data_IF_488456424267
#
_entry.id   IF_488456424267
#
_cell.length_a   1.000
_cell.length_b   1.000
_cell.length_c   1.000
_cell.angle_alpha   90.00
_cell.angle_beta   90.00
_cell.angle_gamma   90.00
#
_symmetry.space_group_name_H-M   'P 1'
#
loop_
_entity.id
_entity.type
_entity.pdbx_description
1 polymer ?
#
# COMPACT_ATOMS: atom_id res chain seq x y z
N UNK A 1 7.45 0.48 17.34
CA UNK A 1 7.62 1.53 16.45
C UNK A 1 8.34 1.92 15.67
N UNK A 2 8.91 1.83 14.17
CA UNK A 2 9.88 3.09 13.73
C UNK A 2 9.58 3.71 12.64
N UNK A 3 9.63 4.38 12.34
CA UNK A 3 9.48 6.12 11.20
C UNK A 3 10.26 6.30 10.75
N UNK A 4 10.39 6.64 9.45
CA UNK A 4 10.97 6.67 8.08
C UNK A 4 10.41 8.27 7.34
N UNK A 5 10.81 9.21 7.32
CA UNK A 5 10.59 10.14 6.50
C UNK A 5 10.24 9.89 4.88
N UNK A 6 11.75 9.10 4.76
CA UNK A 6 12.14 8.48 3.43
C UNK A 6 11.80 7.09 3.63
N UNK A 7 12.03 6.11 2.72
CA UNK A 7 12.07 4.91 2.22
C UNK A 7 13.56 4.06 2.37
N UNK A 8 14.21 5.63 1.66
CA UNK A 8 16.16 5.19 1.51
C UNK A 8 16.78 5.15 2.71
N UNK A 9 15.80 5.56 3.52
CA UNK A 9 16.51 5.55 5.24
C UNK A 9 16.30 4.85 5.91
N UNK A 10 15.59 3.56 5.52
CA UNK A 10 16.06 1.90 5.98
C UNK A 10 17.02 1.10 5.23
N UNK A 11 17.51 1.33 4.20
CA UNK A 11 18.61 0.84 3.72
C UNK A 11 18.03 -0.37 2.07
N UNK A 12 18.35 -1.04 1.65
CA UNK A 12 17.87 -2.13 1.10
C UNK A 12 17.99 -3.16 1.15
N UNK A 13 18.51 -3.77 2.87
CA UNK A 13 18.03 -4.94 3.46
C UNK A 13 16.67 -5.36 3.99
N UNK A 14 15.88 -6.96 3.83
CA UNK A 14 15.24 -7.32 4.29
C UNK A 14 14.38 -6.43 5.27
N UNK A 15 13.22 -6.36 5.58
CA UNK A 15 12.58 -5.94 6.34
C UNK A 15 11.39 -7.33 7.26
N UNK A 16 12.03 -7.83 8.35
CA UNK A 16 11.14 -8.66 9.75
C UNK A 16 10.48 -7.83 10.46
N UNK A 17 9.27 -6.90 9.76
CA UNK A 17 8.71 -6.38 10.90
C UNK A 17 7.42 -7.11 11.96
N UNK A 18 7.72 -6.98 13.01
CA UNK A 18 6.80 -7.75 13.82
C UNK A 18 5.87 -6.16 14.79
N UNK A 19 5.90 -4.79 14.00
CA UNK A 19 5.47 -4.08 14.97
C UNK A 19 4.91 -2.94 13.87
N UNK A 20 5.05 -1.97 13.98
CA UNK A 20 4.32 -1.04 13.05
C UNK A 20 5.96 0.22 12.45
N UNK A 21 5.46 -0.19 11.58
CA UNK A 21 6.56 0.72 10.30
C UNK A 21 5.83 2.15 9.90
N UNK A 22 6.14 3.01 10.10
CA UNK A 22 5.57 4.07 9.35
C UNK A 22 6.69 4.65 8.55
N UNK A 23 6.49 5.16 6.97
CA UNK A 23 7.12 5.92 5.73
C UNK A 23 6.09 6.61 5.13
N UNK A 24 6.94 7.62 5.54
CA UNK A 24 6.30 8.89 4.70
C UNK A 24 6.68 9.20 3.17
N UNK A 25 7.42 8.76 2.40
CA UNK A 25 7.67 8.70 0.79
C UNK A 25 8.82 8.33 0.34
N UNK A 26 9.12 8.09 -0.93
CA UNK A 26 9.83 7.22 -1.53
C UNK A 26 9.77 5.84 -2.04
N UNK A 27 10.72 5.20 -2.96
CA UNK A 27 10.40 3.85 -3.01
C UNK A 27 10.74 2.90 -1.89
N UNK A 28 9.46 2.40 -1.65
CA UNK A 28 10.15 0.92 -0.85
C UNK A 28 10.68 -0.39 -1.41
N UNK A 29 11.63 -0.71 -1.62
CA UNK A 29 12.17 -1.51 -2.77
C UNK A 29 12.44 -3.03 -1.54
N UNK A 30 12.29 -2.54 -0.71
CA UNK A 30 13.04 -3.91 0.65
C UNK A 30 11.40 -4.88 0.45
N UNK A 31 12.07 -6.22 0.78
CA UNK A 31 11.17 -7.06 1.23
C UNK A 31 10.97 -6.87 2.11
N UNK A 32 9.20 -6.61 2.68
CA UNK A 32 9.03 -6.16 3.48
C UNK A 32 7.85 -7.60 4.15
N UNK A 33 8.20 -8.43 5.19
CA UNK A 33 7.51 -9.22 6.10
C UNK A 33 7.14 -8.98 7.39
N UNK A 34 6.56 -10.61 8.44
CA UNK A 34 5.81 -10.72 9.37
C UNK A 34 4.37 -9.70 9.59
N UNK A 35 4.64 -9.68 10.98
CA UNK A 35 2.89 -9.35 11.61
C UNK A 35 2.82 -8.42 11.77
N UNK A 36 3.44 -7.29 11.30
CA UNK A 36 3.06 -5.97 11.59
C UNK A 36 2.90 -5.37 10.62
N UNK A 37 2.33 -4.05 10.62
CA UNK A 37 1.64 -3.43 9.80
C UNK A 37 2.68 -2.02 9.16
N UNK A 38 2.22 -1.66 7.85
CA UNK A 38 2.53 -0.45 6.97
C UNK A 38 1.90 0.87 7.64
N UNK A 39 2.33 2.12 7.77
CA UNK A 39 1.49 3.18 7.73
C UNK A 39 2.11 4.05 6.85
N UNK A 40 1.74 4.52 5.97
CA UNK A 40 1.86 5.76 4.96
C UNK A 40 1.50 7.24 5.82
N UNK A 41 2.74 7.37 6.31
CA UNK A 41 2.13 9.12 6.22
C UNK A 41 2.50 10.32 5.51
N UNK A 42 3.02 11.05 5.69
CA UNK A 42 3.37 12.59 5.29
C UNK A 42 2.42 12.83 3.57
N UNK A 43 2.50 13.96 3.04
CA UNK A 43 2.17 14.30 1.58
C UNK A 43 2.46 13.77 -0.22
N UNK A 44 3.53 13.08 0.14
CA UNK A 44 4.10 12.58 -1.00
C UNK A 44 3.88 10.89 -1.55
N UNK A 45 4.15 10.61 -2.05
CA UNK A 45 4.15 9.26 -2.69
C UNK A 45 5.32 8.01 -2.13
N UNK A 46 4.50 7.01 -2.24
CA UNK A 46 5.43 6.04 -1.89
C UNK A 46 4.65 4.97 -2.09
N UNK A 47 6.00 4.25 -3.05
CA UNK A 47 5.85 3.04 -4.18
C UNK A 47 6.46 1.84 -3.02
N UNK A 48 5.45 0.98 -3.02
CA UNK A 48 5.86 -0.51 -2.72
C UNK A 48 6.28 -1.47 -4.10
N UNK A 49 7.98 -1.63 -3.92
CA UNK A 49 8.16 -2.56 -5.16
C UNK A 49 8.93 -3.89 -4.23
N UNK A 50 8.93 -3.80 -3.29
CA UNK A 50 9.49 -5.00 -2.80
C UNK A 50 8.52 -6.06 -2.59
N UNK A 51 8.98 -7.87 -2.90
CA UNK A 51 7.93 -8.55 -3.08
C UNK A 51 7.83 -8.72 -1.38
N UNK A 52 6.59 -7.66 -1.12
CA UNK A 52 5.98 -7.79 0.31
C UNK A 52 4.45 -9.15 0.76
N UNK A 53 5.07 -9.55 1.89
CA UNK A 53 4.27 -10.83 2.80
C UNK A 53 3.85 -10.24 4.03
N UNK A 54 3.67 -9.13 4.27
CA UNK A 54 2.95 -8.80 5.78
C UNK A 54 1.68 -9.22 5.77
N UNK A 55 1.29 -8.83 6.99
CA UNK A 55 -0.16 -9.55 7.62
C UNK A 55 -0.55 -8.41 8.12
N UNK A 56 -0.22 -7.80 8.90
CA UNK A 56 -0.38 -6.87 9.86
C UNK A 56 -1.61 -5.74 9.34
N UNK A 57 -1.45 -5.51 7.79
CA UNK A 57 -2.26 -4.76 7.16
C UNK A 57 -1.69 -3.28 6.68
N UNK A 58 -2.09 -2.32 6.05
CA UNK A 58 -1.62 -1.27 5.57
C UNK A 58 -2.87 0.06 6.11
N UNK A 59 -2.40 1.24 6.76
CA UNK A 59 -3.03 2.16 6.86
C UNK A 59 -2.38 3.77 6.13
N UNK A 60 -3.08 3.95 5.42
CA UNK A 60 -2.91 5.46 4.27
C UNK A 60 -3.50 6.45 5.29
N UNK A 61 -2.50 7.19 6.15
CA UNK A 61 -3.19 8.41 6.56
C UNK A 61 -3.12 9.84 5.47
N UNK A 62 -2.29 9.98 4.63
CA UNK A 62 -2.18 10.80 3.49
C UNK A 62 -1.43 10.84 2.91
N UNK A 63 -1.58 11.32 1.61
CA UNK A 63 -0.46 11.36 0.24
C UNK A 63 -0.82 9.91 -0.68
N UNK A 64 -0.23 9.21 -0.99
CA UNK A 64 -0.50 8.26 -2.05
C UNK A 64 0.46 7.36 -2.14
N UNK A 65 -0.14 6.14 -1.42
CA UNK A 65 0.34 4.99 -1.55
C UNK A 65 0.18 4.07 -3.08
N UNK A 66 1.19 3.67 -3.85
CA UNK A 66 1.46 3.23 -4.79
C UNK A 66 2.05 1.83 -5.13
N UNK A 67 0.96 1.14 -5.13
CA UNK A 67 1.78 -0.71 -5.69
C UNK A 67 1.42 -1.10 -7.23
N UNK A 68 2.09 -1.51 -8.04
CA UNK A 68 1.91 -1.72 -9.63
C UNK A 68 1.33 -3.29 -9.54
N UNK A 69 1.24 -4.15 -8.62
CA UNK A 69 0.77 -5.34 -8.44
C UNK A 69 -0.22 -5.20 -7.05
N UNK A 70 -1.18 -5.83 -6.93
CA UNK A 70 -2.11 -5.95 -5.55
C UNK A 70 -1.88 -6.66 -4.50
N UNK A 71 -0.66 -7.55 -5.07
CA UNK A 71 0.08 -8.41 -3.87
C UNK A 71 0.61 -7.77 -3.29
N UNK A 72 1.43 -6.51 -3.97
CA UNK A 72 2.73 -5.98 -2.67
C UNK A 72 1.97 -5.27 -1.42
N UNK A 73 0.44 -5.08 -1.56
CA UNK A 73 -0.27 -4.53 -0.41
C UNK A 73 0.09 -5.53 0.86
N UNK A 74 0.44 -6.73 0.73
CA UNK A 74 0.65 -8.25 1.49
C UNK A 74 -0.81 -8.40 1.97
N UNK A 75 -1.20 -8.98 2.99
CA UNK A 75 -2.39 -9.66 3.50
C UNK A 75 -3.62 -8.95 4.05
N UNK A 76 -3.23 -8.57 4.85
CA UNK A 76 -4.31 -7.38 5.63
C UNK A 76 -4.78 -6.73 5.17
N UNK A 77 -5.92 -6.16 5.85
CA UNK A 77 -6.74 -4.80 5.57
C UNK A 77 -5.85 -3.72 5.53
N UNK A 78 -6.56 -3.07 4.18
CA UNK A 78 -5.75 -1.64 3.96
C UNK A 78 -7.46 -0.60 4.24
N UNK A 79 -6.80 0.25 5.33
CA UNK A 79 -7.56 1.53 6.05
C UNK A 79 -6.99 2.50 4.82
N UNK A 80 -7.44 3.39 3.75
CA UNK A 80 -7.39 4.66 3.02
C UNK A 80 -7.87 5.74 3.60
N UNK A 81 -7.21 6.50 4.32
CA UNK A 81 -7.76 7.96 3.80
C UNK A 81 -6.79 9.12 3.09
N UNK A 82 -6.28 8.57 2.26
CA UNK A 82 -5.44 9.33 1.36
C UNK A 82 -6.13 8.98 -0.35
N UNK A 83 -5.13 8.55 -1.08
CA UNK A 83 -5.21 7.97 -2.56
C UNK A 83 -4.41 6.72 -2.30
N UNK A 84 -5.13 5.40 -2.43
CA UNK A 84 -4.14 3.84 -2.80
C UNK A 84 -4.46 3.92 -4.60
N UNK A 85 -3.33 4.13 -5.39
CA UNK A 85 -2.81 3.54 -6.63
C UNK A 85 -2.35 1.99 -6.59
N UNK A 86 -3.30 1.31 -7.67
CA UNK A 86 -2.72 0.03 -7.69
C UNK A 86 -2.86 -0.27 -9.56
N UNK A 87 -1.91 -1.00 -10.14
CA UNK A 87 -1.87 -1.02 -11.62
C UNK A 87 -2.33 -2.10 -12.06
N UNK A 88 -2.63 -3.74 -11.44
CA UNK A 88 -2.69 -4.58 -11.78
C UNK A 88 -3.22 -5.62 -10.76
N UNK A 89 -3.39 -6.77 -10.71
CA UNK A 89 -3.75 -8.11 -9.91
C UNK A 89 -4.96 -8.14 -9.48
N UNK A 90 -4.99 -9.09 -7.80
CA UNK A 90 -6.21 -9.44 -7.11
C UNK A 90 -6.05 -8.48 -6.44
N UNK A 91 -7.20 -7.97 -5.70
CA UNK A 91 -6.76 -6.84 -4.42
C UNK A 91 -7.91 -7.68 -3.34
N UNK A 92 -7.13 -8.84 -2.97
CA UNK A 92 -8.41 -9.47 -1.47
C UNK A 92 -7.80 -8.81 -0.57
N UNK A 93 -7.42 -8.05 -0.22
CA UNK A 93 -7.11 -7.38 0.81
C UNK A 93 -8.90 -6.46 1.53
N UNK A 94 -9.19 -6.35 2.61
CA UNK A 94 -10.27 -5.71 2.82
C UNK A 94 -9.71 -4.06 2.57
N UNK A 95 -10.45 -3.42 1.66
CA UNK A 95 -10.44 -1.95 1.37
C UNK A 95 -11.51 -0.66 2.06
N UNK A 96 -10.71 0.06 3.26
CA UNK A 96 -12.08 0.67 3.97
C UNK A 96 -11.17 2.11 4.10
N UNK A 97 -12.32 3.13 4.30
CA UNK A 97 -12.21 4.66 4.82
C UNK A 97 -12.43 5.37 3.72
N UNK A 98 -12.19 7.01 3.98
CA UNK A 98 -12.89 7.69 3.33
C UNK A 98 -11.96 8.27 1.97
N UNK A 99 -10.68 7.57 2.01
CA UNK A 99 -9.62 7.88 0.60
C UNK A 99 -9.95 7.18 -0.99
N UNK A 100 -9.35 7.80 -1.66
CA UNK A 100 -9.52 7.19 -2.95
C UNK A 100 -9.03 5.71 -3.59
N UNK A 101 -9.83 5.35 -4.17
CA UNK A 101 -8.99 4.24 -5.43
C UNK A 101 -8.68 4.77 -6.76
N UNK A 102 -7.30 4.47 -7.04
CA UNK A 102 -7.26 4.31 -8.43
C UNK A 102 -6.21 3.07 -9.04
N UNK A 103 -7.18 2.90 -10.01
CA UNK A 103 -6.71 2.40 -11.16
C UNK A 103 -5.62 2.49 -11.87
N UNK A 104 -4.53 2.03 -12.19
CA UNK A 104 -3.44 2.69 -13.23
C UNK A 104 -3.04 1.51 -13.71
N UNK A 105 -1.81 1.77 -14.69
CA UNK A 105 -1.51 -0.06 -15.60
C UNK A 105 -2.00 0.09 -16.21
N UNK A 106 -1.92 -0.99 -17.31
CA UNK A 106 -2.25 -1.71 -18.40
C UNK A 106 -3.26 -2.71 -18.20
N UNK A 107 -3.23 -3.56 -17.17
CA UNK A 107 -3.44 -4.90 -16.87
C UNK A 107 -5.17 -4.96 -15.97
N UNK A 108 -5.35 -5.80 -15.86
CA UNK A 108 -6.66 -5.72 -14.82
C UNK A 108 -6.47 -5.97 -13.39
N UNK A 109 -7.21 -4.96 -12.90
CA UNK A 109 -7.35 -5.11 -11.27
C UNK A 109 -8.71 -5.40 -10.70
N UNK A 110 -8.75 -6.91 -10.30
CA UNK A 110 -10.05 -7.73 -9.43
C UNK A 110 -9.76 -7.22 -8.50
N UNK A 111 -10.98 -6.66 -7.80
CA UNK A 111 -11.76 -6.39 -6.29
C UNK A 111 -12.54 -7.61 -5.56
N UNK A 112 -11.72 -8.66 -4.90
CA UNK A 112 -12.05 -9.60 -4.63
C UNK A 112 -12.20 -9.61 -2.90
N UNK A 113 -11.58 -8.44 -2.63
CA UNK A 113 -11.50 -8.24 -0.72
C UNK A 113 -13.05 -7.82 -0.22
N UNK A 114 -13.53 -7.23 0.59
CA UNK A 114 -14.32 -6.23 1.35
C UNK A 114 -13.79 -5.13 0.48
N UNK A 115 -15.23 -4.17 0.14
CA UNK A 115 -14.64 -2.90 -0.67
C UNK A 115 -15.91 -1.71 0.08
N UNK A 116 -15.33 -1.52 1.20
CA UNK A 116 -16.33 -0.86 2.37
C UNK A 116 -15.35 0.95 2.50
N UNK A 117 -14.74 0.89 1.64
CA UNK A 117 -14.64 2.33 1.08
C UNK A 117 -15.80 3.35 0.62
N UNK A 118 -15.38 4.49 1.14
CA UNK A 118 -16.45 5.56 0.71
C UNK A 118 -16.13 6.73 -0.33
N UNK A 119 -14.59 6.95 -0.79
CA UNK A 119 -14.14 7.94 -1.24
C UNK A 119 -14.61 7.03 -2.71
N UNK A 120 -13.71 7.99 -3.82
CA UNK A 120 -14.12 7.61 -5.69
C UNK A 120 -13.14 6.59 -5.65
N UNK A 121 -13.48 6.10 -7.13
CA UNK A 121 -13.09 5.23 -7.55
C UNK A 121 -12.17 6.08 -9.52
N UNK A 122 -11.19 6.15 -9.66
CA UNK A 122 -10.46 6.45 -10.48
C UNK A 122 -9.68 5.68 -11.67
N UNK A 123 -10.44 5.51 -12.98
CA UNK A 123 -9.78 4.41 -13.91
C UNK A 123 -8.86 5.32 -14.93
N UNK A 124 -7.50 5.25 -14.90
CA UNK A 124 -6.97 5.88 -15.63
C UNK A 124 -5.78 4.90 -16.96
N UNK A 125 -6.16 3.38 -16.57
CA UNK A 125 -5.67 2.68 -17.55
C UNK A 125 -6.00 1.16 -17.22
N UNK A 126 -6.17 0.46 -18.27
CA UNK A 126 -6.46 -0.72 -17.68
C UNK A 126 -8.11 -1.69 -17.84
N UNK A 127 -8.23 -2.25 -17.12
CA UNK A 127 -9.83 -3.16 -17.02
C UNK A 127 -9.62 -3.25 -15.49
#
# INVERSE_FOLDING_TARGET
>A
TLTADHADSLGSGDIDNSGVLKVGEGDLENTLSGSGSLVKTGTGELTLSGDNSYSGGTTIIGGTLTADHADSLGTGAVANSGVLQVGEGELENTLSGSGSLVKTGTGELTLSGGNDYSGGTTIIGGT
#
